data_IF_520301148499
#
_entry.id   IF_520301148499
#
_cell.length_a   1.000
_cell.length_b   1.000
_cell.length_c   1.000
_cell.angle_alpha   90.00
_cell.angle_beta   90.00
_cell.angle_gamma   90.00
#
_symmetry.space_group_name_H-M   'P 1'
#
loop_
_entity.id
_entity.type
_entity.pdbx_description
1 polymer ?
#
# COMPACT_ATOMS: atom_id res chain seq x y z
N UNK A 1 7.11 -3.91 -21.49
CA UNK A 1 7.16 -3.05 -20.16
C UNK A 1 8.37 -2.34 -19.63
N UNK A 2 8.52 -0.83 -19.98
CA UNK A 2 9.65 -0.63 -19.32
C UNK A 2 10.02 -0.44 -17.70
N UNK A 3 11.10 -0.80 -17.12
CA UNK A 3 10.82 -0.63 -16.21
C UNK A 3 11.30 0.82 -15.36
N UNK A 4 10.37 1.37 -14.23
CA UNK A 4 11.60 2.83 -13.56
C UNK A 4 12.40 2.75 -13.57
N UNK A 5 12.89 3.66 -13.75
CA UNK A 5 14.28 4.53 -13.64
C UNK A 5 14.91 4.36 -12.00
N UNK A 6 16.21 4.05 -11.26
CA UNK A 6 16.78 3.94 -10.38
C UNK A 6 16.70 5.47 -9.47
N UNK A 7 16.10 6.62 -10.09
CA UNK A 7 16.44 7.68 -9.54
C UNK A 7 15.04 8.61 -9.71
N UNK A 8 13.83 7.44 -10.05
CA UNK A 8 12.46 7.92 -10.36
C UNK A 8 11.67 6.98 -9.21
N UNK A 9 10.50 8.12 -8.65
CA UNK A 9 9.96 7.55 -7.90
C UNK A 9 8.48 7.79 -8.41
N UNK A 10 7.43 6.66 -7.87
CA UNK A 10 5.62 7.00 -8.15
C UNK A 10 4.70 7.51 -6.37
N UNK A 11 3.70 8.26 -6.91
CA UNK A 11 2.97 8.21 -5.85
C UNK A 11 1.69 7.04 -6.41
N UNK A 12 1.48 5.79 -5.48
CA UNK A 12 0.68 5.06 -5.79
C UNK A 12 -0.72 5.79 -5.02
N UNK A 13 -1.74 5.46 -5.87
CA UNK A 13 -3.29 5.60 -5.43
C UNK A 13 -4.24 4.78 -5.32
N UNK A 14 -4.61 4.18 -3.84
CA UNK A 14 -5.41 2.61 -4.35
C UNK A 14 -6.81 3.00 -3.85
N UNK A 15 -7.72 2.28 -4.49
CA UNK A 15 -9.05 2.42 -3.93
C UNK A 15 -9.50 1.15 -3.56
N UNK A 16 -10.91 0.88 -2.37
CA UNK A 16 -10.91 -0.36 -2.03
C UNK A 16 -10.29 -1.36 -1.72
N UNK A 17 -10.38 -2.33 -2.78
CA UNK A 17 -9.06 -3.80 -2.77
C UNK A 17 -8.01 -3.57 -3.32
N UNK A 18 -7.92 -2.17 -3.57
CA UNK A 18 -6.42 -1.95 -4.27
C UNK A 18 -5.41 -1.80 -3.68
N UNK A 19 -6.06 -1.11 -2.42
CA UNK A 19 -5.18 -1.34 -1.22
C UNK A 19 -4.24 -2.00 -0.70
N UNK A 20 -4.74 -3.20 -0.99
CA UNK A 20 -3.98 -4.66 -0.50
C UNK A 20 -2.67 -4.81 -2.32
N UNK A 21 -3.00 -4.14 -2.99
CA UNK A 21 -1.54 -4.47 -4.60
C UNK A 21 -1.14 -2.86 -3.89
N UNK A 22 -1.52 -2.12 -3.61
CA UNK A 22 -0.36 -1.28 -2.74
C UNK A 22 0.76 -1.46 -1.62
N UNK A 23 -0.35 -2.04 -0.92
CA UNK A 23 0.61 -2.49 0.24
C UNK A 23 1.46 -3.57 0.24
N UNK A 24 1.04 -4.61 -0.98
CA UNK A 24 2.39 -5.38 -1.16
C UNK A 24 3.34 -4.87 -2.03
N UNK A 25 3.26 -3.87 -3.10
CA UNK A 25 4.09 -2.94 -3.63
C UNK A 25 5.00 -2.27 -2.88
N UNK A 26 4.31 -1.29 -1.53
CA UNK A 26 5.58 -1.09 -0.88
C UNK A 26 6.40 -2.00 0.25
N UNK A 27 6.36 -2.92 0.12
CA UNK A 27 6.95 -3.85 0.47
C UNK A 27 7.89 -4.12 -0.25
N UNK A 28 7.72 -4.63 -1.57
CA UNK A 28 8.73 -4.93 -2.30
C UNK A 28 9.51 -3.64 -3.27
N UNK A 29 9.00 -2.54 -3.41
CA UNK A 29 9.45 -1.69 -4.00
C UNK A 29 9.42 0.11 -3.32
N UNK A 30 9.38 -0.17 -1.78
CA UNK A 30 9.50 0.45 -1.19
C UNK A 30 10.55 1.81 -1.29
N UNK A 31 11.85 1.60 -2.04
CA UNK A 31 12.69 2.48 -2.82
C UNK A 31 11.86 3.30 -3.90
N UNK A 32 11.37 3.16 -4.72
CA UNK A 32 10.35 3.32 -5.82
C UNK A 32 9.08 4.00 -5.43
N UNK A 33 8.86 4.37 -4.47
CA UNK A 33 7.67 4.58 -3.84
C UNK A 33 7.45 5.61 -3.08
N UNK A 34 7.35 7.08 -3.46
CA UNK A 34 7.92 8.15 -2.81
C UNK A 34 6.58 8.32 -1.51
N UNK A 35 5.42 8.29 -2.33
CA UNK A 35 3.94 7.94 -1.52
C UNK A 35 2.71 7.21 -1.48
N UNK A 36 2.17 7.02 -0.67
CA UNK A 36 1.10 5.68 -1.05
C UNK A 36 -0.06 6.74 -0.39
N UNK A 37 -0.90 6.86 -1.03
CA UNK A 37 -2.84 7.19 -0.85
C UNK A 37 -3.68 5.87 -1.02
N UNK A 38 -4.46 5.49 0.03
CA UNK A 38 -5.53 4.87 0.40
C UNK A 38 -6.91 5.92 0.32
N UNK A 39 -7.61 5.45 -0.28
CA UNK A 39 -9.15 6.27 -0.44
C UNK A 39 -9.91 4.94 -0.80
N UNK A 40 -10.64 5.14 0.50
CA UNK A 40 -11.69 4.25 1.39
C UNK A 40 -10.96 2.42 0.48
N UNK A 41 -9.95 2.00 1.04
CA UNK A 41 -9.01 1.46 0.71
C UNK A 41 -8.41 0.19 1.81
N UNK A 42 -8.17 -1.21 1.52
CA UNK A 42 -8.25 -1.55 2.21
C UNK A 42 -6.42 -2.00 2.17
N UNK A 43 -6.14 -1.22 3.76
CA UNK A 43 -5.03 -1.52 4.20
C UNK A 43 -4.51 -2.24 5.54
N UNK A 44 -3.49 -3.31 4.81
CA UNK A 44 -2.85 -4.65 5.98
C UNK A 44 -1.51 -4.11 6.54
N UNK A 45 -0.86 -4.59 7.51
CA UNK A 45 0.10 -4.04 8.48
C UNK A 45 1.11 -5.14 7.41
N UNK A 46 0.72 -6.34 7.41
CA UNK A 46 1.70 -7.33 6.88
C UNK A 46 1.47 -8.09 5.30
N UNK A 47 0.58 -6.90 4.47
CA UNK A 47 0.41 -7.39 3.51
C UNK A 47 -0.69 -8.57 3.32
N UNK A 48 -1.28 -9.08 2.60
CA UNK A 48 -2.19 -10.43 2.30
C UNK A 48 -1.86 -11.69 3.04
N UNK A 49 -1.72 -12.08 4.07
CA UNK A 49 -1.32 -13.44 4.37
C UNK A 49 -2.58 -14.25 4.97
N UNK A 50 -2.41 -15.25 4.42
CA UNK A 50 -3.66 -16.37 4.41
C UNK A 50 -4.88 -16.15 5.06
N UNK A 51 -5.88 -16.17 4.81
CA UNK A 51 -7.20 -15.62 4.90
C UNK A 51 -8.01 -15.34 6.59
N UNK A 52 -7.16 -16.19 7.56
CA UNK A 52 -7.42 -16.21 9.15
C UNK A 52 -6.71 -15.01 9.71
N UNK A 53 -5.84 -14.54 9.58
CA UNK A 53 -5.18 -13.43 10.07
C UNK A 53 -5.53 -11.58 9.63
N UNK A 54 -5.96 -11.76 8.52
CA UNK A 54 -6.46 -10.88 7.35
C UNK A 54 -7.83 -9.96 8.80
N UNK A 55 -8.42 -10.95 8.92
CA UNK A 55 -9.94 -10.37 9.68
C UNK A 55 -9.63 -9.32 11.28
N UNK A 56 -7.98 -9.34 11.52
CA UNK A 56 -8.05 -8.89 12.56
C UNK A 56 -7.23 -7.58 12.68
N UNK A 57 -6.45 -7.01 11.83
CA UNK A 57 -5.20 -6.48 11.64
C UNK A 57 -5.95 -4.96 10.72
N UNK A 58 -7.13 -4.74 10.77
CA UNK A 58 -7.55 -3.28 9.98
C UNK A 58 -7.04 -1.97 10.35
N UNK A 59 -6.67 -1.75 11.24
CA UNK A 59 -6.00 -0.76 11.74
C UNK A 59 -4.60 -0.60 12.71
N UNK A 60 -3.82 -0.71 11.62
CA UNK A 60 -2.21 0.31 12.00
C UNK A 60 -1.50 0.52 10.78
N UNK A 61 -1.69 1.98 11.13
CA UNK A 61 -0.80 2.90 9.51
C UNK A 61 1.02 3.07 9.85
N UNK A 62 1.55 2.98 8.93
CA UNK A 62 3.01 3.70 9.47
C UNK A 62 3.17 4.64 8.70
N UNK A 63 3.76 5.25 9.66
CA UNK A 63 4.22 6.78 9.86
C UNK A 63 4.07 7.86 8.33
N UNK A 64 4.32 7.17 7.07
CA UNK A 64 4.29 7.77 5.88
C UNK A 64 2.88 7.46 5.08
N UNK A 65 1.87 6.71 5.77
CA UNK A 65 0.96 6.41 4.70
C UNK A 65 -0.08 7.63 5.23
N UNK A 66 -0.43 8.39 4.01
CA UNK A 66 -1.68 9.36 4.13
C UNK A 66 -2.78 8.77 4.06
N UNK A 67 -4.33 8.23 5.02
CA UNK A 67 -4.78 7.62 4.57
C UNK A 67 -6.36 8.99 4.59
N UNK A 68 -6.69 8.78 3.32
CA UNK A 68 -7.66 9.85 3.18
C UNK A 68 -9.28 9.63 3.08
N UNK A 69 -9.91 8.87 4.49
CA UNK A 69 -11.22 8.52 4.36
C UNK A 69 -12.32 9.63 3.97
N UNK A 70 -13.12 9.90 2.94
CA UNK A 70 -13.91 10.73 2.73
C UNK A 70 -15.37 9.46 2.27
#
# INVERSE_FOLDING_TARGET
MSALPEHEKVIMVGHSAGGLSITHALRVFSNKIEVAIFVAATMLPWGYQTEEEDIKDVTFLPSSSVMLTV
#
